data_IF_085439908912
#
_entry.id   IF_085439908912
#
_cell.length_a   1.000
_cell.length_b   1.000
_cell.length_c   1.000
_cell.angle_alpha   90.00
_cell.angle_beta   90.00
_cell.angle_gamma   90.00
#
_symmetry.space_group_name_H-M   'P 1'
#
loop_
_entity.id
_entity.type
_entity.pdbx_description
1 polymer ?
#
# COMPACT_ATOMS: atom_id res chain seq x y z
N UNK A 1 15.97 -35.03 -4.57
CA UNK A 1 16.18 -33.47 -5.50
C UNK A 1 16.10 -34.19 -7.19
N UNK A 2 16.05 -34.90 -7.75
CA UNK A 2 15.98 -34.95 -9.48
C UNK A 2 14.21 -34.54 -9.53
N UNK A 3 13.21 -35.47 -8.32
CA UNK A 3 11.98 -34.44 -8.88
C UNK A 3 11.31 -33.24 -8.45
N UNK A 4 12.42 -32.74 -7.96
CA UNK A 4 11.71 -31.06 -7.78
C UNK A 4 12.14 -30.01 -8.36
N UNK A 5 13.14 -30.79 -8.93
CA UNK A 5 13.47 -30.29 -10.48
C UNK A 5 13.26 -30.29 -11.79
N UNK A 6 12.73 -31.50 -11.67
CA UNK A 6 11.70 -31.57 -12.90
C UNK A 6 10.12 -30.99 -13.02
N UNK A 7 9.78 -31.07 -11.42
CA UNK A 7 8.46 -30.46 -10.93
C UNK A 7 8.45 -28.92 -11.31
N UNK A 8 9.64 -28.16 -11.12
CA UNK A 8 10.07 -26.94 -11.76
C UNK A 8 9.83 -26.34 -12.90
N UNK A 9 10.86 -27.34 -13.74
CA UNK A 9 10.44 -27.00 -15.30
C UNK A 9 9.73 -27.25 -15.95
N UNK A 10 8.49 -28.37 -15.20
CA UNK A 10 7.35 -28.20 -15.89
C UNK A 10 6.32 -27.40 -15.46
N UNK A 11 6.39 -26.02 -14.24
CA UNK A 11 5.90 -24.86 -14.12
C UNK A 11 6.51 -23.70 -14.54
N UNK A 12 7.58 -23.76 -15.47
CA UNK A 12 7.87 -22.78 -16.70
C UNK A 12 6.66 -22.19 -17.32
N UNK A 13 6.14 -23.31 -18.09
CA UNK A 13 5.37 -22.28 -18.96
C UNK A 13 3.92 -22.65 -19.18
N UNK A 14 3.49 -23.28 -17.65
CA UNK A 14 2.12 -23.75 -17.53
C UNK A 14 1.09 -22.24 -17.03
N UNK A 15 -0.12 -22.34 -17.25
CA UNK A 15 -0.66 -20.99 -16.68
C UNK A 15 -0.10 -20.49 -14.90
N UNK A 16 -0.46 -19.57 -14.83
CA UNK A 16 0.75 -19.60 -13.24
C UNK A 16 1.87 -19.66 -13.40
N UNK A 17 2.25 -20.13 -14.54
CA UNK A 17 3.98 -20.16 -14.47
C UNK A 17 5.16 -19.08 -13.81
N UNK A 18 6.48 -19.68 -13.71
CA UNK A 18 7.14 -18.71 -13.04
C UNK A 18 7.61 -17.49 -14.28
N UNK A 19 7.31 -17.57 -15.78
CA UNK A 19 7.53 -16.46 -16.48
C UNK A 19 6.39 -15.40 -16.20
N UNK A 20 5.00 -15.50 -16.29
CA UNK A 20 4.07 -14.60 -16.38
C UNK A 20 4.14 -14.25 -15.01
N UNK A 21 4.45 -14.78 -13.75
CA UNK A 21 4.64 -14.26 -12.64
C UNK A 21 5.61 -13.49 -12.57
N UNK A 22 6.96 -13.47 -13.13
CA UNK A 22 7.65 -12.55 -13.50
C UNK A 22 7.69 -11.38 -14.47
N UNK A 23 6.52 -11.28 -14.93
CA UNK A 23 6.21 -10.61 -15.93
C UNK A 23 5.01 -9.16 -15.23
N UNK A 24 4.48 -10.14 -13.87
CA UNK A 24 3.26 -9.27 -13.49
C UNK A 24 4.53 -8.76 -12.60
N UNK A 25 5.13 -9.51 -11.59
CA UNK A 25 6.55 -8.79 -10.85
C UNK A 25 7.20 -7.94 -10.81
N UNK A 26 8.02 -7.74 -12.15
CA UNK A 26 8.73 -6.40 -12.07
C UNK A 26 8.17 -5.41 -12.64
N UNK A 27 7.25 -4.79 -12.84
CA UNK A 27 6.52 -3.81 -13.32
C UNK A 27 6.44 -3.51 -11.19
N UNK A 28 5.89 -4.34 -10.63
CA UNK A 28 5.25 -3.72 -9.10
C UNK A 28 6.52 -3.88 -8.27
N UNK A 29 7.90 -4.23 -8.49
CA UNK A 29 9.19 -4.00 -8.10
C UNK A 29 9.40 -2.50 -8.32
N UNK A 30 9.45 -2.59 -9.98
CA UNK A 30 9.79 -1.20 -10.10
C UNK A 30 9.14 0.24 -9.28
N UNK A 31 7.97 -0.37 -9.48
CA UNK A 31 7.01 0.85 -8.42
C UNK A 31 6.97 1.13 -7.19
N UNK A 32 7.31 -0.01 -6.28
CA UNK A 32 7.95 0.00 -4.75
C UNK A 32 9.35 0.18 -4.82
N UNK A 33 10.02 0.20 -6.09
CA UNK A 33 11.59 1.13 -6.16
C UNK A 33 11.29 2.80 -5.78
N UNK A 34 10.71 2.82 -7.11
CA UNK A 34 10.14 4.20 -7.24
C UNK A 34 9.70 4.89 -5.62
N UNK A 35 8.68 4.59 -5.16
CA UNK A 35 8.30 4.88 -4.00
C UNK A 35 9.23 5.58 -3.28
N UNK A 36 10.11 4.12 -2.70
CA UNK A 36 11.01 3.78 -1.91
C UNK A 36 11.98 5.50 -2.06
N UNK A 37 12.98 5.17 -3.54
CA UNK A 37 13.07 6.70 -4.10
C UNK A 37 12.14 7.84 -3.54
N UNK A 38 11.09 7.96 -4.05
CA UNK A 38 10.48 9.14 -4.00
C UNK A 38 10.45 9.53 -2.05
N UNK A 39 9.93 8.79 -1.29
CA UNK A 39 10.03 8.91 0.36
C UNK A 39 12.11 9.39 0.58
N UNK A 40 12.65 8.86 0.19
CA UNK A 40 14.12 8.72 0.59
C UNK A 40 14.18 10.54 0.08
N UNK A 41 14.30 11.10 -1.09
CA UNK A 41 14.50 12.19 -1.41
C UNK A 41 13.90 13.29 -0.44
N UNK A 42 12.18 13.26 -0.58
CA UNK A 42 11.48 13.58 0.13
C UNK A 42 11.92 14.17 1.56
N UNK A 43 13.09 12.96 2.26
CA UNK A 43 13.07 12.42 4.04
C UNK A 43 14.65 13.40 3.59
N UNK A 44 15.49 13.28 2.76
CA UNK A 44 16.61 14.19 2.25
C UNK A 44 16.48 15.38 2.16
N UNK A 45 15.82 15.94 1.80
CA UNK A 45 15.36 17.33 1.39
C UNK A 45 14.69 17.82 3.10
N UNK A 46 14.04 17.51 3.52
CA UNK A 46 13.38 17.80 5.28
C UNK A 46 14.80 18.04 5.83
N UNK A 47 15.90 16.70 6.05
CA UNK A 47 16.30 16.33 6.95
C UNK A 47 17.70 18.00 7.02
N UNK A 48 17.61 18.48 5.63
CA UNK A 48 18.32 19.86 5.39
C UNK A 48 17.80 20.73 5.77
N UNK A 49 16.80 21.22 6.20
CA UNK A 49 15.47 22.28 6.24
C UNK A 49 16.20 22.70 7.98
N UNK A 50 15.79 21.61 8.93
CA UNK A 50 15.93 21.31 10.85
C UNK A 50 15.52 19.91 11.09
N UNK A 51 15.66 19.55 11.94
CA UNK A 51 15.94 18.54 13.18
C UNK A 51 14.76 18.56 13.67
N UNK A 52 14.24 20.01 13.84
CA UNK A 52 12.91 19.92 14.95
C UNK A 52 11.99 19.61 14.02
N UNK A 53 11.86 20.04 12.62
CA UNK A 53 11.07 19.53 11.39
C UNK A 53 10.79 18.38 11.08
N UNK A 54 12.28 17.26 10.38
CA UNK A 54 12.20 16.06 10.94
C UNK A 54 11.82 15.20 11.73
N UNK A 55 11.86 15.71 13.01
CA UNK A 55 11.12 14.70 13.94
C UNK A 55 9.97 15.02 14.03
N UNK A 56 9.26 16.31 13.90
CA UNK A 56 7.37 16.65 13.92
C UNK A 56 6.68 15.71 12.76
N UNK A 57 7.33 15.75 11.91
CA UNK A 57 7.33 14.78 10.48
C UNK A 57 7.06 13.60 10.57
N UNK A 58 8.16 13.04 11.61
CA UNK A 58 7.95 11.53 11.61
C UNK A 58 7.08 11.09 12.32
N UNK A 59 6.78 11.57 13.88
CA UNK A 59 5.59 11.34 14.39
C UNK A 59 4.70 11.81 13.97
N UNK A 60 4.27 12.91 12.83
CA UNK A 60 3.13 12.98 12.40
C UNK A 60 2.75 12.33 10.99
N UNK A 61 3.77 11.63 10.21
CA UNK A 61 3.63 10.68 9.48
C UNK A 61 3.34 9.12 9.78
N UNK A 62 3.76 8.50 11.20
CA UNK A 62 3.74 7.45 11.73
C UNK A 62 1.97 7.62 11.82
N UNK A 63 1.59 8.23 12.33
CA UNK A 63 0.23 8.57 13.32
C UNK A 63 -0.72 8.41 11.75
N UNK A 64 -0.85 9.06 10.88
CA UNK A 64 -1.83 9.47 9.74
C UNK A 64 -1.26 7.70 9.09
N UNK A 65 -0.28 7.39 9.30
CA UNK A 65 -0.11 5.49 8.18
C UNK A 65 -1.07 4.94 9.06
N UNK A 66 -0.61 4.92 10.46
CA UNK A 66 -1.78 4.07 11.42
C UNK A 66 -2.83 3.85 11.08
N UNK A 67 -3.79 5.06 10.84
CA UNK A 67 -4.71 5.47 10.65
C UNK A 67 -5.03 4.97 8.88
N UNK A 68 -4.14 4.74 7.75
CA UNK A 68 -4.20 4.57 6.81
C UNK A 68 -4.47 3.25 6.87
N UNK A 69 -3.73 2.33 7.52
CA UNK A 69 -3.70 0.80 7.46
C UNK A 69 -5.25 0.36 7.52
N UNK A 70 -6.16 0.63 8.58
CA UNK A 70 -7.81 -0.11 7.97
C UNK A 70 -8.24 0.41 6.51
N UNK A 71 -7.90 1.33 5.95
CA UNK A 71 -8.27 1.55 4.51
C UNK A 71 -7.34 0.99 3.71
N UNK A 72 -6.28 1.24 3.92
CA UNK A 72 -5.27 0.18 2.67
C UNK A 72 -5.78 -0.97 2.51
N UNK A 73 -6.30 -1.91 3.62
CA UNK A 73 -6.07 -3.17 4.47
C UNK A 73 -7.67 -4.00 3.56
N UNK A 74 -8.41 -2.73 3.68
CA UNK A 74 -10.26 -2.96 3.54
C UNK A 74 -10.05 -2.50 1.50
N UNK A 75 -9.43 -2.10 1.12
CA UNK A 75 -9.45 -1.51 -0.40
C UNK A 75 -7.94 -2.57 -0.98
N UNK A 76 -7.02 -3.00 -0.05
CA UNK A 76 -6.38 -4.31 -0.03
C UNK A 76 -7.14 -5.59 -1.33
N UNK A 77 -8.28 -5.80 -0.19
CA UNK A 77 -8.58 -6.77 -0.68
C UNK A 77 -10.14 -6.82 -2.03
N UNK A 78 -10.70 -5.84 -2.49
CA UNK A 78 -10.64 -5.75 -4.06
C UNK A 78 -9.77 -5.98 -4.61
N UNK A 79 -8.54 -5.87 -4.95
CA UNK A 79 -7.74 -6.86 -5.90
C UNK A 79 -8.17 -8.43 -5.89
N UNK A 80 -8.03 -8.78 -4.64
CA UNK A 80 -8.45 -10.35 -4.93
C UNK A 80 -9.51 -10.35 -5.07
N UNK A 81 -10.92 -10.10 -4.74
CA UNK A 81 -11.72 -9.86 -5.25
C UNK A 81 -12.05 -10.03 -6.88
N UNK A 82 -11.59 -8.96 -7.63
CA UNK A 82 -11.43 -8.77 -8.46
C UNK A 82 -10.89 -9.73 -9.48
N UNK A 83 -9.59 -10.02 -8.79
CA UNK A 83 -9.29 -11.39 -9.84
C UNK A 83 -9.97 -12.50 -9.65
N UNK A 84 -10.55 -12.78 -9.05
CA UNK A 84 -11.36 -14.09 -8.46
C UNK A 84 -12.82 -14.07 -9.54
N UNK A 85 -13.32 -12.99 -9.81
CA UNK A 85 -14.39 -12.55 -10.78
C UNK A 85 -14.09 -12.76 -12.15
N UNK A 86 -12.92 -12.27 -12.28
CA UNK A 86 -12.34 -12.44 -13.62
C UNK A 86 -12.05 -13.87 -14.32
N UNK A 87 -11.79 -14.70 -13.23
CA UNK A 87 -11.37 -15.95 -13.13
C UNK A 87 -12.69 -16.81 -13.62
N UNK A 88 -13.58 -16.54 -12.65
CA UNK A 88 -14.94 -16.70 -12.48
C UNK A 88 -15.81 -16.71 -13.74
N UNK A 89 -15.49 -15.86 -15.01
CA UNK A 89 -15.95 -15.28 -15.76
C UNK A 89 -17.36 -14.47 -15.51
N UNK A 90 -17.24 -14.25 -14.22
CA UNK A 90 -17.91 -12.62 -14.02
C UNK A 90 -17.46 -11.74 -13.74
N UNK A 91 -17.69 -11.38 -15.53
CA UNK A 91 -16.58 -9.75 -15.52
C UNK A 91 -17.73 -8.19 -15.43
N UNK A 92 -19.09 -8.67 -15.00
CA UNK A 92 -19.70 -7.66 -14.66
C UNK A 92 -19.18 -6.99 -13.37
N UNK A 93 -19.11 -8.40 -12.32
CA UNK A 93 -18.74 -7.70 -11.28
C UNK A 93 -17.19 -7.26 -10.68
N UNK A 94 -16.52 -7.48 -11.40
CA UNK A 94 -14.79 -6.84 -11.51
C UNK A 94 -15.01 -5.41 -11.60
N UNK A 95 -15.74 -4.03 -12.32
CA UNK A 95 -16.25 -3.26 -12.54
C UNK A 95 -16.53 -2.79 -11.32
N UNK A 96 -17.79 -2.92 -11.01
CA UNK A 96 -18.54 -2.91 -9.91
C UNK A 96 -17.70 -2.82 -8.47
N UNK A 97 -16.74 -3.88 -7.98
CA UNK A 97 -16.16 -4.03 -6.70
C UNK A 97 -14.92 -2.80 -6.86
N UNK A 98 -14.30 -2.92 -8.22
CA UNK A 98 -13.19 -1.80 -8.34
C UNK A 98 -13.57 -0.52 -8.24
N UNK A 99 -15.16 0.16 -8.34
CA UNK A 99 -15.71 1.28 -8.28
C UNK A 99 -15.89 1.51 -6.83
N UNK A 100 -16.85 0.77 -6.02
CA UNK A 100 -17.37 0.49 -4.67
C UNK A 100 -15.33 0.56 -4.19
N UNK A 101 -14.44 0.17 -3.97
CA UNK A 101 -13.38 -0.04 -3.72
C UNK A 101 -13.02 2.12 -3.76
N UNK A 102 -12.96 2.37 -5.20
CA UNK A 102 -12.56 4.07 -5.70
C UNK A 102 -13.68 4.84 -4.59
N UNK A 103 -14.75 4.44 -4.45
CA UNK A 103 -15.79 5.31 -3.52
C UNK A 103 -15.42 5.30 -1.55
N UNK A 104 -14.91 4.33 -1.78
CA UNK A 104 -14.32 4.23 -0.31
C UNK A 104 -13.13 4.40 0.30
N UNK A 105 -11.98 4.76 -0.63
CA UNK A 105 -10.99 5.54 -0.98
C UNK A 105 -11.17 6.91 -1.01
N UNK A 106 -11.89 7.50 -1.88
CA UNK A 106 -12.71 9.10 -1.63
C UNK A 106 -13.07 9.58 -0.86
N UNK A 107 -14.07 8.48 0.10
CA UNK A 107 -14.73 9.03 1.61
C UNK A 107 -13.84 8.52 2.46
N UNK A 108 -12.39 8.05 2.55
CA UNK A 108 -11.55 7.30 3.56
C UNK A 108 -10.28 8.93 3.52
N UNK A 109 -10.33 9.43 2.16
CA UNK A 109 -9.27 10.52 2.01
C UNK A 109 -9.84 12.10 3.36
N UNK A 110 -11.11 12.15 3.26
CA UNK A 110 -11.87 13.44 3.99
C UNK A 110 -12.07 12.83 5.77
N UNK A 111 -12.18 11.40 5.70
CA UNK A 111 -12.51 10.85 7.00
C UNK A 111 -10.84 10.96 7.51
N UNK A 112 -10.03 10.76 7.02
CA UNK A 112 -8.83 10.75 7.88
C UNK A 112 -8.36 12.38 8.40
N UNK A 113 -8.76 12.59 7.27
CA UNK A 113 -8.34 14.56 7.56
C UNK A 113 -9.33 14.87 8.43
N UNK A 114 -10.31 14.40 9.18
CA UNK A 114 -11.23 14.77 10.18
C UNK A 114 -10.68 14.08 11.37
N UNK A 115 -10.01 13.12 11.29
CA UNK A 115 -9.42 12.64 12.38
C UNK A 115 -8.14 13.19 12.87
N UNK A 116 -7.91 14.39 12.14
CA UNK A 116 -6.63 14.99 12.79
C UNK A 116 -6.58 15.86 13.81
N UNK A 117 -7.94 16.20 14.52
CA UNK A 117 -7.47 16.54 15.94
C UNK A 117 -7.62 15.55 16.92
N UNK A 118 -8.02 14.22 16.62
CA UNK A 118 -7.29 13.15 17.70
C UNK A 118 -6.34 12.80 17.82
N UNK A 119 -5.73 13.09 16.56
CA UNK A 119 -4.21 12.54 16.40
C UNK A 119 -3.71 13.79 17.41
N UNK A 120 -3.75 14.94 17.43
CA UNK A 120 -3.23 16.27 18.19
C UNK A 120 -3.58 16.01 19.50
N UNK A 121 -4.72 15.46 19.95
CA UNK A 121 -4.90 15.18 21.06
C UNK A 121 -4.35 14.09 21.54
N UNK A 122 -4.26 12.76 20.92
CA UNK A 122 -3.48 11.70 21.64
C UNK A 122 -1.69 12.09 21.72
N UNK A 123 -1.40 13.05 21.15
CA UNK A 123 -0.22 13.58 21.25
C UNK A 123 0.23 14.56 22.14
N UNK A 124 -1.05 15.14 22.89
CA UNK A 124 -0.94 16.17 23.83
C UNK A 124 -0.78 15.24 25.06
N UNK A 125 -1.49 13.74 25.13
CA UNK A 125 -1.69 13.07 26.03
C UNK A 125 -0.10 11.89 26.87
N UNK A 126 0.57 12.24 25.54
CA UNK A 126 1.73 11.08 25.74
C UNK A 126 2.56 12.10 25.91
N UNK A 127 2.71 13.56 26.42
CA UNK A 127 3.73 14.18 27.31
C UNK A 127 4.90 14.35 25.95
N UNK A 128 4.96 14.30 25.17
CA UNK A 128 6.04 14.27 23.79
C UNK A 128 6.05 16.10 23.87
N UNK A 129 7.66 16.61 24.10
CA UNK A 129 7.78 17.72 23.79
C UNK A 129 7.71 18.06 22.53
N UNK A 130 6.77 19.42 22.12
CA UNK A 130 6.81 20.01 21.05
C UNK A 130 7.88 20.74 20.37
N UNK A 131 9.26 20.11 20.41
CA UNK A 131 10.20 20.97 19.85
C UNK A 131 10.93 20.39 18.28
#
# INVERSE_FOLDING_TARGET
MFSLLQRLKARFPGPGGIREMMHLALPMIAATASDGIMIFTDRLFLAQLSSAQMNAALGGGVMVQTLMFFFIGLTGYSTALVAQYLGAQQKRMSPVVTTQAILISLVAAPLIMLAQPLGKWLIHLSEIPAE
#
